data_IF_312727485641
#
_entry.id   IF_312727485641
#
_cell.length_a   1.000
_cell.length_b   1.000
_cell.length_c   1.000
_cell.angle_alpha   90.00
_cell.angle_beta   90.00
_cell.angle_gamma   90.00
#
_symmetry.space_group_name_H-M   'P 1'
#
loop_
_entity.id
_entity.type
_entity.pdbx_description
1 polymer ?
#
# COMPACT_ATOMS: atom_id res chain seq x y z
N UNK A 1 2.79 14.73 53.01
CA UNK A 1 3.43 14.37 51.88
C UNK A 1 3.54 12.76 52.50
N UNK A 2 2.67 12.04 52.00
CA UNK A 2 3.36 10.52 51.82
C UNK A 2 3.56 10.10 50.60
N UNK A 3 5.08 9.60 50.60
CA UNK A 3 5.68 9.53 49.71
C UNK A 3 5.69 7.96 49.49
N UNK A 4 4.84 7.35 48.48
CA UNK A 4 4.46 5.79 48.43
C UNK A 4 5.59 4.86 48.54
N UNK A 5 6.21 4.37 49.43
CA UNK A 5 6.99 2.80 49.33
C UNK A 5 6.94 2.28 48.55
N UNK A 6 6.65 2.25 47.19
CA UNK A 6 6.58 1.24 46.11
C UNK A 6 7.08 -0.04 46.84
N UNK A 7 7.04 -1.41 47.03
CA UNK A 7 7.19 -2.59 46.91
C UNK A 7 7.96 -3.27 46.19
N UNK A 8 9.41 -3.85 46.64
CA UNK A 8 10.39 -4.04 45.24
C UNK A 8 9.63 -5.36 44.55
N UNK A 9 8.32 -5.46 44.74
CA UNK A 9 7.35 -6.27 43.88
C UNK A 9 6.35 -5.65 42.72
N UNK A 10 6.13 -4.54 42.99
CA UNK A 10 5.23 -3.57 42.27
C UNK A 10 6.46 -2.60 41.48
N UNK A 11 7.57 -2.75 41.56
CA UNK A 11 8.88 -2.02 40.54
C UNK A 11 8.88 -3.22 39.61
N UNK A 12 9.37 -4.26 40.10
CA UNK A 12 9.79 -5.95 39.56
C UNK A 12 8.37 -6.06 38.38
N UNK A 13 7.45 -5.90 38.35
CA UNK A 13 6.06 -5.89 37.82
C UNK A 13 5.81 -5.03 36.90
N UNK A 14 6.14 -3.62 37.25
CA UNK A 14 6.21 -2.60 36.13
C UNK A 14 7.33 -2.40 35.13
N UNK A 15 8.62 -3.47 35.89
CA UNK A 15 9.81 -3.66 34.50
C UNK A 15 9.59 -4.65 33.47
N UNK A 16 8.53 -5.38 34.20
CA UNK A 16 8.05 -6.55 33.47
C UNK A 16 7.43 -6.21 32.25
N UNK A 17 6.46 -5.46 32.72
CA UNK A 17 5.19 -5.03 31.52
C UNK A 17 5.96 -3.86 30.59
N UNK A 18 7.04 -3.04 31.29
CA UNK A 18 7.91 -2.21 30.70
C UNK A 18 8.35 -2.59 28.87
N UNK A 19 9.11 -4.06 29.08
CA UNK A 19 10.09 -4.81 28.65
C UNK A 19 8.70 -5.45 27.60
N UNK A 20 7.58 -6.13 27.95
CA UNK A 20 6.28 -6.39 26.79
C UNK A 20 5.96 -5.54 26.10
N UNK A 21 5.62 -4.21 26.57
CA UNK A 21 5.03 -3.17 25.80
C UNK A 21 6.64 -3.06 25.23
N UNK A 22 7.69 -2.97 25.18
CA UNK A 22 8.88 -2.48 24.42
C UNK A 22 9.32 -3.56 23.08
N UNK A 23 8.87 -5.25 23.66
CA UNK A 23 8.96 -6.44 22.73
C UNK A 23 7.85 -6.31 21.66
N UNK A 24 6.54 -6.16 22.50
CA UNK A 24 5.26 -5.84 21.18
C UNK A 24 5.57 -4.93 20.48
N UNK A 25 6.28 -3.37 20.66
CA UNK A 25 6.53 -2.63 19.79
C UNK A 25 7.21 -2.73 18.81
N UNK A 26 8.14 -3.53 19.28
CA UNK A 26 9.40 -3.81 18.61
C UNK A 26 8.73 -4.71 17.27
N UNK A 27 8.53 -5.81 17.67
CA UNK A 27 7.53 -6.73 17.13
C UNK A 27 6.78 -6.46 15.34
N UNK A 28 5.90 -5.21 16.02
CA UNK A 28 5.39 -3.99 15.34
C UNK A 28 5.83 -3.61 14.49
N UNK A 29 7.05 -2.87 14.77
CA UNK A 29 8.27 -1.94 13.67
C UNK A 29 9.09 -3.00 12.79
N UNK A 30 9.33 -3.92 13.49
CA UNK A 30 9.46 -4.64 12.30
C UNK A 30 8.74 -5.54 11.72
N UNK A 31 7.23 -5.85 11.85
CA UNK A 31 6.20 -6.32 10.36
C UNK A 31 6.25 -5.07 9.87
N UNK A 32 5.65 -3.58 10.51
CA UNK A 32 5.71 -2.49 9.63
C UNK A 32 6.40 -2.69 8.58
N UNK A 33 8.07 -2.29 8.82
CA UNK A 33 9.02 -1.85 8.00
C UNK A 33 9.01 -3.62 6.73
N UNK A 34 8.92 -4.57 7.25
CA UNK A 34 8.53 -5.72 6.17
C UNK A 34 7.52 -5.46 5.41
N UNK A 35 6.10 -5.49 5.83
CA UNK A 35 5.01 -4.96 5.08
C UNK A 35 5.28 -3.55 3.85
N UNK A 36 5.77 -2.66 4.26
CA UNK A 36 6.02 -1.80 2.91
C UNK A 36 6.51 -2.66 1.48
N UNK A 37 7.37 -3.67 1.99
CA UNK A 37 7.76 -4.36 0.67
C UNK A 37 7.07 -5.29 0.86
N UNK A 38 6.16 -5.79 1.21
CA UNK A 38 5.58 -7.37 1.25
C UNK A 38 3.92 -7.02 0.43
N UNK A 39 3.61 -7.58 -0.72
CA UNK A 39 2.47 -7.79 -1.26
C UNK A 39 1.41 -7.99 -0.23
N UNK A 40 0.55 -7.04 -0.18
CA UNK A 40 -0.43 -6.82 0.51
C UNK A 40 -1.70 -7.72 0.53
N UNK A 41 -2.30 -7.48 -0.57
CA UNK A 41 -3.25 -8.04 -1.26
C UNK A 41 -3.57 -8.23 -2.70
N UNK A 42 -3.59 -9.38 -3.33
CA UNK A 42 -3.39 -10.22 -4.39
C UNK A 42 -5.43 -10.03 -5.71
N UNK A 43 -5.02 -9.88 -6.50
CA UNK A 43 -6.58 -10.15 -7.53
C UNK A 43 -5.91 -10.64 -8.80
N UNK A 44 -6.76 -11.42 -9.17
CA UNK A 44 -6.69 -12.55 -10.10
C UNK A 44 -8.05 -12.46 -11.00
N UNK A 45 -8.03 -12.51 -12.23
CA UNK A 45 -9.06 -12.70 -12.91
C UNK A 45 -8.82 -14.33 -14.07
N UNK A 46 -10.02 -14.75 -14.07
CA UNK A 46 -9.98 -16.06 -14.92
C UNK A 46 -11.22 -15.80 -16.12
N UNK A 47 -11.24 -16.14 -17.28
CA UNK A 47 -12.07 -16.15 -18.25
C UNK A 47 -11.67 -16.91 -19.30
N UNK A 48 -12.75 -18.05 -20.06
CA UNK A 48 -12.61 -18.66 -20.76
C UNK A 48 -10.95 -18.25 -22.03
N UNK A 49 -11.28 -17.36 -22.21
CA UNK A 49 -9.94 -16.81 -23.14
C UNK A 49 -9.12 -16.87 -22.75
N UNK A 50 -8.92 -17.00 -21.33
CA UNK A 50 -7.30 -16.57 -20.45
C UNK A 50 -7.14 -18.37 -20.28
N UNK A 51 -6.63 -19.86 -21.10
CA UNK A 51 -6.81 -20.76 -20.19
C UNK A 51 -5.44 -20.95 -19.59
N UNK A 52 -5.83 -22.18 -18.57
CA UNK A 52 -5.13 -22.74 -17.39
C UNK A 52 -3.27 -22.67 -17.94
N UNK A 53 -3.16 -23.05 -19.18
CA UNK A 53 -1.82 -23.53 -19.57
C UNK A 53 -0.77 -22.22 -19.44
N UNK A 54 -1.84 -21.16 -20.22
CA UNK A 54 -1.12 -19.73 -20.52
C UNK A 54 -0.76 -19.20 -18.83
N UNK A 55 -2.06 -19.28 -18.10
CA UNK A 55 -2.62 -18.35 -17.03
C UNK A 55 -2.99 -19.21 -15.84
N UNK A 56 -1.96 -20.02 -15.61
CA UNK A 56 -2.42 -21.25 -14.62
C UNK A 56 -3.11 -20.56 -13.15
N UNK A 57 -2.58 -18.93 -12.44
CA UNK A 57 -3.33 -18.58 -11.11
C UNK A 57 -4.22 -17.47 -12.10
N UNK A 58 -4.46 -17.55 -13.46
CA UNK A 58 -5.62 -16.32 -14.29
C UNK A 58 -4.24 -15.16 -14.39
N UNK A 59 -5.03 -14.58 -14.72
CA UNK A 59 -4.31 -12.73 -14.60
C UNK A 59 -3.87 -11.98 -13.22
N UNK A 60 -3.00 -12.51 -12.60
CA UNK A 60 -2.88 -12.17 -11.14
C UNK A 60 -1.75 -10.82 -11.02
N UNK A 61 -2.13 -10.17 -10.53
CA UNK A 61 -1.64 -8.99 -9.77
C UNK A 61 -1.67 -8.51 -8.03
N UNK A 62 -0.70 -7.97 -7.48
CA UNK A 62 -0.13 -7.98 -6.39
C UNK A 62 -0.27 -6.24 -6.07
N UNK A 63 -1.01 -6.41 -5.17
CA UNK A 63 -1.04 -4.57 -4.70
C UNK A 63 -0.15 -4.55 -3.71
N UNK A 64 0.50 -3.28 -3.53
CA UNK A 64 2.11 -3.35 -2.35
C UNK A 64 1.15 -2.08 -2.00
N UNK A 65 2.27 -1.23 -0.79
CA UNK A 65 2.06 -0.08 -0.56
C UNK A 65 2.37 1.46 -1.73
N UNK A 66 3.57 1.43 -2.73
CA UNK A 66 3.91 1.82 -3.28
C UNK A 66 3.84 1.31 -4.52
N UNK A 67 2.92 0.61 -5.36
CA UNK A 67 2.40 0.18 -6.38
C UNK A 67 1.52 -0.91 -6.77
N UNK A 68 1.24 -1.24 -8.37
CA UNK A 68 0.96 -2.80 -8.28
C UNK A 68 1.96 -3.37 -9.45
N UNK A 69 2.21 -4.81 -8.88
CA UNK A 69 2.49 -5.22 -9.43
C UNK A 69 2.38 -6.81 -10.53
N UNK A 70 2.92 -7.16 -11.19
CA UNK A 70 2.91 -8.50 -12.09
C UNK A 70 2.77 -10.24 -10.86
N UNK A 71 1.52 -10.27 -11.26
CA UNK A 71 1.59 -11.36 -10.51
C UNK A 71 1.76 -13.28 -10.99
N UNK A 72 1.64 -12.59 -12.15
CA UNK A 72 2.14 -13.95 -13.24
C UNK A 72 3.51 -14.62 -13.05
N UNK A 73 2.87 -15.93 -13.17
CA UNK A 73 4.09 -16.93 -13.49
C UNK A 73 4.31 -17.49 -14.68
N UNK A 74 5.16 -17.49 -15.37
CA UNK A 74 5.87 -17.82 -16.44
C UNK A 74 4.92 -19.55 -16.86
N UNK A 75 4.07 -19.75 -18.22
CA UNK A 75 3.76 -20.84 -18.18
C UNK A 75 4.92 -22.52 -17.84
N UNK A 76 4.63 -23.08 -17.40
CA UNK A 76 5.16 -24.32 -17.12
C UNK A 76 6.11 -24.98 -18.34
N UNK A 77 6.80 -25.39 -18.39
CA UNK A 77 7.85 -26.74 -19.25
C UNK A 77 6.55 -27.43 -19.87
N UNK A 78 6.42 -27.41 -21.01
CA UNK A 78 5.54 -28.52 -21.61
C UNK A 78 3.51 -28.45 -22.22
N UNK A 79 3.33 -26.87 -21.74
CA UNK A 79 2.53 -26.03 -22.01
C UNK A 79 2.37 -25.83 -23.54
N UNK A 80 1.20 -25.51 -24.16
CA UNK A 80 1.12 -25.10 -25.84
C UNK A 80 1.88 -24.05 -25.41
N UNK A 81 1.83 -23.18 -24.55
CA UNK A 81 2.60 -21.54 -25.26
C UNK A 81 4.26 -21.83 -24.52
N UNK A 82 4.42 -22.52 -24.01
CA UNK A 82 5.84 -22.76 -23.28
C UNK A 82 6.89 -22.44 -24.32
N UNK A 83 6.59 -22.21 -25.68
CA UNK A 83 7.65 -21.69 -26.56
C UNK A 83 7.11 -20.41 -27.21
N UNK A 84 5.60 -19.84 -26.91
CA UNK A 84 4.69 -18.44 -27.54
C UNK A 84 4.98 -17.59 -26.05
N UNK A 85 5.77 -16.41 -26.69
CA UNK A 85 5.80 -15.34 -26.00
C UNK A 85 4.31 -14.45 -26.39
N UNK A 86 3.78 -14.62 -25.39
CA UNK A 86 3.05 -13.61 -25.70
C UNK A 86 2.53 -12.09 -25.62
N UNK A 87 3.98 -11.58 -25.74
CA UNK A 87 4.08 -9.69 -25.70
C UNK A 87 5.31 -9.60 -25.77
N UNK A 88 6.05 -9.80 -26.84
CA UNK A 88 7.38 -9.76 -26.99
C UNK A 88 7.33 -9.41 -28.86
N UNK A 89 5.97 -9.72 -29.60
CA UNK A 89 5.49 -9.45 -30.65
C UNK A 89 4.65 -8.76 -31.28
N UNK A 90 4.89 -7.41 -29.85
CA UNK A 90 3.60 -6.17 -30.78
C UNK A 90 4.53 -5.09 -30.69
N UNK A 91 5.88 -5.16 -30.42
CA UNK A 91 6.87 -3.60 -30.29
C UNK A 91 7.01 -3.94 -31.72
N UNK A 92 7.53 -2.75 -32.23
CA UNK A 92 7.24 -2.34 -33.93
C UNK A 92 9.11 -2.16 -34.12
N UNK A 93 9.98 -2.52 -33.17
CA UNK A 93 11.01 -2.54 -33.49
C UNK A 93 11.79 -3.95 -33.72
N UNK A 94 11.48 -5.07 -33.30
CA UNK A 94 11.64 -6.44 -33.32
C UNK A 94 11.45 -7.15 -35.05
N UNK A 95 12.13 -7.85 -35.64
CA UNK A 95 11.81 -8.18 -36.71
C UNK A 95 10.97 -9.66 -36.49
N UNK A 96 9.72 -9.37 -37.42
CA UNK A 96 8.76 -9.96 -37.03
C UNK A 96 9.41 -11.72 -37.50
N UNK A 97 8.90 -13.01 -36.91
CA UNK A 97 9.53 -14.14 -37.14
C UNK A 97 8.69 -14.72 -38.53
N UNK A 98 10.12 -15.21 -39.05
CA UNK A 98 9.97 -16.09 -40.33
C UNK A 98 9.92 -17.46 -39.86
N UNK A 99 9.09 -18.06 -40.11
CA UNK A 99 8.83 -19.28 -40.24
C UNK A 99 9.78 -20.39 -41.28
N UNK A 100 10.36 -20.41 -42.06
CA UNK A 100 10.83 -20.55 -43.07
C UNK A 100 12.56 -20.40 -42.63
N UNK A 101 12.82 -18.81 -42.75
CA UNK A 101 14.45 -18.52 -41.86
C UNK A 101 14.73 -18.66 -40.91
N UNK A 102 14.01 -18.42 -39.85
CA UNK A 102 14.29 -18.38 -38.33
C UNK A 102 14.21 -19.64 -37.52
N UNK A 103 13.90 -20.71 -38.48
CA UNK A 103 13.45 -21.86 -37.65
C UNK A 103 14.46 -22.60 -36.85
N UNK A 104 15.95 -21.81 -36.92
CA UNK A 104 16.61 -22.34 -35.83
C UNK A 104 16.95 -20.82 -35.00
N UNK A 105 16.51 -20.01 -35.16
CA UNK A 105 16.65 -18.77 -33.98
C UNK A 105 15.91 -18.94 -32.69
N UNK A 106 16.05 -18.54 -31.78
CA UNK A 106 15.72 -18.60 -30.97
C UNK A 106 15.23 -17.24 -30.42
N UNK A 107 13.82 -16.93 -31.37
CA UNK A 107 13.16 -15.36 -30.53
C UNK A 107 12.79 -15.00 -29.62
N UNK A 108 12.86 -16.18 -28.06
CA UNK A 108 12.50 -15.58 -27.19
C UNK A 108 13.23 -15.39 -26.15
N UNK A 109 14.78 -15.42 -26.54
CA UNK A 109 15.89 -15.30 -25.86
C UNK A 109 15.72 -13.75 -25.55
N UNK A 110 15.61 -13.60 -24.55
CA UNK A 110 15.65 -12.18 -23.63
C UNK A 110 13.91 -11.93 -23.83
N UNK A 111 13.08 -12.52 -23.94
CA UNK A 111 11.80 -12.22 -23.60
C UNK A 111 11.04 -11.96 -22.49
N UNK A 112 10.38 -10.42 -21.86
CA UNK A 112 9.97 -10.35 -20.86
C UNK A 112 8.66 -11.34 -20.86
N UNK A 113 8.72 -11.92 -19.55
CA UNK A 113 7.40 -13.13 -18.86
C UNK A 113 5.91 -12.58 -19.37
N UNK A 114 4.75 -13.06 -18.97
CA UNK A 114 3.30 -12.35 -19.02
C UNK A 114 3.19 -11.54 -17.96
N UNK A 115 3.52 -10.25 -18.60
CA UNK A 115 2.84 -9.21 -18.01
C UNK A 115 1.49 -9.09 -17.35
N UNK A 116 0.89 -9.84 -16.27
CA UNK A 116 -0.50 -9.50 -16.18
C UNK A 116 -1.07 -8.41 -15.65
N UNK A 117 -0.29 -7.29 -15.77
CA UNK A 117 -0.43 -6.09 -15.65
C UNK A 117 -1.01 -5.23 -16.34
N UNK A 118 -0.59 -5.68 -17.65
CA UNK A 118 -0.73 -4.92 -18.86
C UNK A 118 -1.80 -5.79 -19.13
N UNK A 119 -2.37 -7.06 -19.38
CA UNK A 119 -3.24 -7.63 -19.31
C UNK A 119 -5.09 -7.20 -19.01
N UNK A 120 -4.42 -7.10 -17.31
CA UNK A 120 -5.40 -6.18 -16.53
C UNK A 120 -5.54 -4.87 -17.26
N UNK A 121 -4.73 -4.49 -17.57
CA UNK A 121 -4.86 -2.64 -17.92
C UNK A 121 -5.71 -2.55 -19.35
N UNK A 122 -5.26 -3.63 -19.79
CA UNK A 122 -6.52 -4.16 -21.34
C UNK A 122 -7.29 -4.50 -21.14
N UNK A 123 -7.63 -5.25 -20.26
CA UNK A 123 -9.47 -5.73 -19.56
C UNK A 123 -10.14 -3.98 -19.50
N UNK A 124 -9.55 -3.40 -18.73
CA UNK A 124 -9.80 -2.64 -17.47
C UNK A 124 -10.29 -1.41 -18.77
N UNK A 125 -9.33 -1.32 -19.50
CA UNK A 125 -9.52 -0.35 -20.85
C UNK A 125 -11.06 -0.78 -21.70
N UNK A 126 -11.09 -2.51 -22.22
CA UNK A 126 -11.89 -2.84 -22.89
C UNK A 126 -13.48 -2.53 -22.12
N UNK A 127 -13.62 -1.74 -20.52
CA UNK A 127 -14.87 -1.63 -19.87
C UNK A 127 -14.72 -0.31 -19.56
N UNK A 128 -14.00 0.61 -19.93
CA UNK A 128 -13.94 2.13 -19.90
C UNK A 128 -13.22 2.33 -18.26
N UNK A 129 -12.60 1.24 -17.70
CA UNK A 129 -12.13 1.33 -16.60
C UNK A 129 -10.14 2.05 -16.88
N UNK A 130 -10.02 2.96 -16.05
CA UNK A 130 -8.40 3.36 -16.25
C UNK A 130 -7.94 2.09 -16.00
N UNK A 131 -5.73 2.70 -16.04
CA UNK A 131 -5.23 1.94 -15.92
C UNK A 131 -4.95 1.30 -14.26
N UNK A 132 -4.77 0.26 -13.87
CA UNK A 132 -4.70 0.04 -12.32
C UNK A 132 -3.77 1.14 -11.86
N UNK A 133 -2.87 1.29 -12.41
CA UNK A 133 -1.57 2.35 -10.83
C UNK A 133 -2.22 3.64 -11.67
N UNK A 134 -2.64 3.97 -12.01
CA UNK A 134 -4.12 5.54 -11.17
C UNK A 134 -4.38 5.56 -10.68
N UNK A 135 -4.56 4.09 -9.70
CA UNK A 135 -5.40 4.02 -8.48
C UNK A 135 -4.43 4.59 -6.90
N UNK A 136 -4.96 5.40 -6.15
CA UNK A 136 -4.52 5.13 -5.15
C UNK A 136 -3.39 6.67 -5.34
N UNK A 137 -3.74 7.70 -6.26
CA UNK A 137 -2.22 8.85 -6.95
C UNK A 137 -1.49 9.47 -5.43
N UNK A 138 -2.27 9.76 -4.33
CA UNK A 138 -1.68 10.31 -3.24
C UNK A 138 -0.83 9.50 -2.34
N UNK A 139 -1.68 8.00 -1.68
CA UNK A 139 -1.42 7.41 -0.97
C UNK A 139 -0.18 6.43 -1.18
N UNK A 140 -0.36 6.06 -2.41
CA UNK A 140 1.12 5.02 -3.03
C UNK A 140 2.31 5.89 -2.86
N UNK A 141 2.65 7.42 -3.52
CA UNK A 141 3.93 8.10 -3.24
C UNK A 141 4.47 8.42 -2.15
N UNK A 142 3.29 8.59 -1.28
CA UNK A 142 3.51 9.43 -0.05
C UNK A 142 3.05 8.32 1.04
N UNK A 143 3.35 6.74 0.71
CA UNK A 143 3.48 5.80 1.81
C UNK A 143 4.48 5.43 2.75
N UNK A 144 5.64 5.49 1.88
CA UNK A 144 7.18 5.83 2.63
C UNK A 144 7.14 7.13 4.00
N UNK A 145 6.40 8.08 3.90
CA UNK A 145 6.38 8.90 4.61
C UNK A 145 5.56 8.68 5.67
N UNK A 146 4.13 8.22 5.17
CA UNK A 146 3.69 7.73 6.34
C UNK A 146 3.92 6.32 6.92
N UNK A 147 4.77 5.57 6.79
CA UNK A 147 5.50 4.27 7.00
C UNK A 147 6.83 4.77 8.08
N UNK A 148 7.23 5.74 7.87
CA UNK A 148 7.90 7.04 8.54
C UNK A 148 7.57 7.25 9.69
N UNK A 149 6.37 8.03 9.64
CA UNK A 149 5.20 8.58 10.95
C UNK A 149 4.53 7.47 11.72
N UNK A 150 4.45 6.56 11.14
CA UNK A 150 3.52 5.34 12.32
C UNK A 150 4.96 4.18 12.68
N UNK A 151 6.59 4.81 12.25
CA UNK A 151 7.72 4.06 12.97
C UNK A 151 7.73 4.70 14.28
N UNK A 152 7.82 6.04 13.65
CA UNK A 152 8.12 7.17 15.11
C UNK A 152 7.05 7.16 16.22
N UNK A 153 6.24 6.98 15.94
CA UNK A 153 4.75 6.65 16.95
C UNK A 153 5.33 5.01 17.64
N UNK A 154 5.72 4.16 16.84
CA UNK A 154 5.92 2.76 17.75
C UNK A 154 7.15 3.06 18.63
N UNK A 155 8.00 3.68 18.16
CA UNK A 155 9.43 4.14 18.96
C UNK A 155 8.84 4.97 20.18
N UNK A 156 8.27 6.26 19.73
CA UNK A 156 7.97 6.28 21.25
C UNK A 156 6.84 6.25 21.83
N UNK A 157 6.09 5.07 21.65
CA UNK A 157 4.64 4.59 22.47
C UNK A 157 5.89 3.46 23.13
N UNK A 158 7.17 2.81 22.96
CA UNK A 158 7.94 1.94 23.78
C UNK A 158 8.92 2.34 25.02
N UNK A 159 8.31 3.96 24.57
CA UNK A 159 9.25 4.22 25.98
C UNK A 159 8.33 5.41 26.89
N UNK A 160 8.68 4.32 27.94
CA UNK A 160 7.56 5.00 29.74
C UNK A 160 7.78 6.00 29.89
N UNK A 161 9.41 6.93 30.13
CA UNK A 161 9.42 8.31 30.23
C UNK A 161 8.86 9.49 29.63
N UNK A 162 8.16 10.35 29.86
CA UNK A 162 7.40 11.96 29.26
C UNK A 162 8.96 12.47 28.26
N UNK A 163 9.65 12.55 29.20
CA UNK A 163 11.29 13.79 28.39
C UNK A 163 11.39 13.00 27.04
N UNK A 164 12.33 11.70 26.76
CA UNK A 164 12.75 10.94 26.02
C UNK A 164 11.70 10.48 25.20
N UNK A 165 10.21 10.46 25.09
CA UNK A 165 9.51 9.80 24.62
C UNK A 165 9.01 11.25 23.69
N UNK A 166 8.78 12.26 23.84
CA UNK A 166 8.95 13.38 23.84
C UNK A 166 9.94 14.03 22.65
N UNK A 167 11.31 13.67 23.00
CA UNK A 167 12.58 13.75 22.29
C UNK A 167 12.20 12.69 21.22
N UNK A 168 12.18 12.09 21.32
CA UNK A 168 12.05 10.83 20.16
C UNK A 168 11.01 11.26 19.16
N UNK A 169 9.97 11.95 19.99
CA UNK A 169 8.29 12.26 18.40
C UNK A 169 8.98 13.00 17.57
N UNK A 170 9.44 13.95 18.33
CA UNK A 170 9.94 15.64 18.02
C UNK A 170 11.30 15.36 16.70
N UNK A 171 12.62 14.91 17.23
CA UNK A 171 13.56 14.53 16.11
C UNK A 171 12.84 13.59 15.26
N UNK A 172 11.88 12.70 15.49
CA UNK A 172 11.69 11.45 14.73
C UNK A 172 10.72 12.58 13.39
N UNK A 173 9.71 12.61 13.74
CA UNK A 173 8.61 13.74 13.00
C UNK A 173 9.71 14.99 12.85
N UNK A 174 10.37 15.45 13.09
CA UNK A 174 11.09 16.81 12.13
C UNK A 174 12.41 15.92 10.95
N UNK A 175 12.74 14.91 11.21
CA UNK A 175 13.21 13.55 10.44
C UNK A 175 12.22 13.69 8.87
N UNK A 176 10.69 13.12 9.10
CA UNK A 176 10.36 12.20 8.26
C UNK A 176 9.43 13.67 7.62
N UNK A 177 9.21 14.88 8.09
CA UNK A 177 8.71 16.04 7.18
C UNK A 177 9.98 16.29 6.72
N UNK A 178 11.26 16.88 7.46
CA UNK A 178 12.28 17.50 6.43
C UNK A 178 12.77 16.65 5.05
N UNK A 179 12.71 15.17 5.04
CA UNK A 179 12.65 14.00 4.34
C UNK A 179 11.46 13.99 3.41
N UNK A 180 10.42 14.58 3.46
CA UNK A 180 9.11 14.69 2.63
C UNK A 180 9.02 15.82 2.05
N UNK A 181 9.81 16.82 2.27
CA UNK A 181 9.94 18.41 2.00
C UNK A 181 10.79 18.17 0.60
N UNK A 182 11.75 17.11 1.22
CA UNK A 182 13.07 17.14 0.05
C UNK A 182 12.61 16.46 -0.91
N UNK A 183 12.05 15.58 -0.72
CA UNK A 183 11.45 14.29 -1.32
C UNK A 183 10.67 14.90 -2.73
N UNK A 184 9.94 15.55 -2.33
CA UNK A 184 8.46 16.10 -2.93
C UNK A 184 8.78 17.27 -3.56
N UNK A 185 9.29 18.31 -2.65
CA UNK A 185 9.59 19.74 -3.79
C UNK A 185 11.08 19.81 -4.17
N UNK A 186 11.68 19.07 -3.57
CA UNK A 186 13.16 19.82 -3.91
C UNK A 186 13.71 18.71 -4.81
N UNK A 187 13.74 17.60 -4.89
CA UNK A 187 13.87 16.91 -5.66
C UNK A 187 13.04 16.47 -6.64
N UNK A 188 11.57 17.41 -6.78
CA UNK A 188 10.30 17.17 -7.88
C UNK A 188 10.09 16.15 -7.81
N UNK A 189 10.01 15.27 -7.12
CA UNK A 189 9.08 13.76 -7.14
C UNK A 189 7.50 14.20 -7.19
N UNK A 190 6.96 14.68 -6.59
CA UNK A 190 5.98 15.39 -6.69
C UNK A 190 5.09 15.52 -8.19
N UNK A 191 5.69 16.75 -8.58
CA UNK A 191 5.47 16.94 -10.30
C UNK A 191 6.12 16.02 -11.10
N UNK A 192 6.54 14.94 -10.55
CA UNK A 192 7.23 13.48 -11.61
C UNK A 192 6.19 12.86 -11.74
N UNK A 193 5.38 12.97 -10.45
CA UNK A 193 4.60 11.78 -10.30
C UNK A 193 2.86 12.10 -10.91
N UNK A 194 2.60 13.65 -10.91
CA UNK A 194 1.67 14.25 -11.60
C UNK A 194 1.33 13.98 -13.15
N UNK A 195 2.77 14.31 -13.44
CA UNK A 195 2.95 14.06 -14.65
C UNK A 195 2.96 12.40 -15.31
N UNK A 196 3.36 11.71 -14.64
CA UNK A 196 3.31 10.52 -14.48
C UNK A 196 1.89 9.50 -14.56
N UNK A 197 1.62 10.46 -13.55
CA UNK A 197 -0.45 9.50 -13.48
C UNK A 197 -1.22 10.58 -14.63
N UNK A 198 -1.05 11.32 -15.15
CA UNK A 198 -1.46 12.08 -16.53
C UNK A 198 -0.86 11.43 -17.67
N UNK A 199 -0.16 11.04 -17.83
CA UNK A 199 0.46 9.81 -18.65
C UNK A 199 -0.15 8.68 -18.51
N UNK A 200 -0.08 8.34 -17.87
CA UNK A 200 -1.16 6.77 -17.54
C UNK A 200 -2.54 7.00 -17.64
N UNK A 201 -2.88 8.09 -17.13
CA UNK A 201 -4.82 8.17 -17.17
C UNK A 201 -4.84 8.14 -18.85
N UNK A 202 -3.74 9.47 -19.29
CA UNK A 202 -3.76 9.37 -20.61
C UNK A 202 -3.77 7.77 -21.65
N UNK A 203 -3.36 6.53 -21.17
CA UNK A 203 -3.05 5.65 -21.84
C UNK A 203 -3.59 5.26 -23.11
N UNK A 204 -5.25 4.94 -22.45
CA UNK A 204 -5.98 4.75 -23.37
C UNK A 204 -7.27 5.59 -23.69
N UNK A 205 -7.14 6.45 -23.22
CA UNK A 205 -8.39 7.82 -22.62
C UNK A 205 -7.68 8.70 -23.16
N UNK A 206 -7.29 9.57 -23.98
CA UNK A 206 -6.90 10.96 -24.34
C UNK A 206 -8.01 11.82 -24.18
N UNK A 207 -8.97 12.30 -23.28
CA UNK A 207 -9.25 13.11 -22.71
C UNK A 207 -8.73 14.42 -21.88
N UNK A 208 -8.24 14.91 -22.41
CA UNK A 208 -7.31 15.81 -21.52
C UNK A 208 -7.54 16.85 -20.97
N UNK A 209 -8.99 17.04 -21.24
CA UNK A 209 -9.65 18.53 -20.53
C UNK A 209 -9.66 17.73 -18.68
N UNK A 210 -10.48 16.51 -18.79
CA UNK A 210 -10.20 15.67 -17.72
C UNK A 210 -9.31 15.15 -16.87
N UNK A 211 -8.21 14.66 -17.54
CA UNK A 211 -6.90 14.13 -17.25
C UNK A 211 -6.18 15.60 -16.27
N UNK A 212 -5.77 16.91 -16.98
CA UNK A 212 -5.38 17.77 -16.91
C UNK A 212 -6.46 18.36 -15.50
N UNK A 213 -7.64 18.39 -15.11
CA UNK A 213 -8.24 18.38 -14.05
C UNK A 213 -8.05 17.41 -13.09
N UNK A 214 -7.58 16.14 -13.37
CA UNK A 214 -7.51 15.20 -12.25
C UNK A 214 -5.62 15.30 -12.05
N UNK A 215 -5.10 15.61 -12.96
CA UNK A 215 -3.55 16.09 -12.41
C UNK A 215 -3.29 17.25 -11.36
N UNK A 216 -4.39 18.23 -11.84
CA UNK A 216 -4.54 19.51 -10.51
C UNK A 216 -4.98 19.03 -9.26
N UNK A 217 -5.79 18.40 -9.33
CA UNK A 217 -6.12 17.69 -7.98
C UNK A 217 -5.39 16.57 -7.53
N UNK A 218 -4.74 16.00 -8.39
CA UNK A 218 -3.46 14.75 -7.40
C UNK A 218 -2.36 15.87 -6.66
N UNK A 219 -1.90 16.89 -7.48
CA UNK A 219 -1.16 17.86 -7.51
C UNK A 219 -1.41 18.41 -5.86
N UNK A 220 -2.90 19.27 -5.91
CA UNK A 220 -3.26 20.13 -4.97
C UNK A 220 -3.37 19.17 -3.54
N UNK A 221 -4.37 17.87 -3.96
CA UNK A 221 -4.44 16.92 -2.67
C UNK A 221 -2.95 16.59 -1.73
N UNK A 222 -2.41 16.21 -2.89
CA UNK A 222 -0.81 15.98 -2.37
C UNK A 222 0.28 16.71 -1.21
N UNK A 223 -0.10 18.03 -2.10
CA UNK A 223 0.10 19.28 -1.30
C UNK A 223 -0.45 19.11 0.13
N UNK A 224 -1.99 19.32 0.21
CA UNK A 224 -2.87 19.55 1.38
C UNK A 224 -2.46 18.01 2.38
N UNK A 225 -2.31 17.35 1.55
CA UNK A 225 -2.00 15.90 2.86
C UNK A 225 -0.24 16.09 2.98
N UNK A 226 0.45 15.97 2.87
CA UNK A 226 1.92 16.63 3.17
C UNK A 226 1.92 17.72 3.94
N UNK A 227 1.32 19.02 4.18
CA UNK A 227 1.05 19.76 4.85
C UNK A 227 0.35 19.59 6.18
N UNK A 228 -0.62 19.04 5.96
CA UNK A 228 -1.37 17.98 6.63
C UNK A 228 -0.78 17.58 7.76
N UNK A 229 -0.10 16.62 7.25
CA UNK A 229 0.62 15.62 8.03
C UNK A 229 1.54 16.19 9.07
N UNK A 230 2.15 17.07 8.33
CA UNK A 230 3.47 18.05 9.28
C UNK A 230 2.13 18.61 10.20
N UNK A 231 1.26 19.13 9.77
CA UNK A 231 0.00 20.18 11.53
C UNK A 231 -0.35 18.52 12.01
N UNK A 232 -0.41 17.62 11.82
CA UNK A 232 -0.89 16.47 12.60
C UNK A 232 0.31 15.78 13.58
N UNK A 233 1.86 15.98 12.77
CA UNK A 233 2.65 15.32 13.57
C UNK A 233 2.86 16.86 14.92
N UNK A 234 2.54 17.77 14.76
CA UNK A 234 3.03 18.91 15.88
C UNK A 234 1.57 18.59 16.75
N UNK A 235 0.55 18.35 16.21
CA UNK A 235 -0.58 18.13 16.86
C UNK A 235 -0.71 16.28 17.87
N UNK A 236 0.31 15.93 17.42
CA UNK A 236 0.70 14.42 18.14
C UNK A 236 1.39 14.54 19.13
N UNK A 237 2.44 15.88 18.91
CA UNK A 237 3.77 15.90 19.96
C UNK A 237 2.76 16.66 21.08
N UNK A 238 2.22 17.76 20.68
CA UNK A 238 1.41 18.48 21.63
C UNK A 238 0.49 17.64 22.54
N UNK A 239 -0.06 16.84 21.90
CA UNK A 239 -1.73 16.34 22.46
C UNK A 239 -0.15 15.24 23.42
N UNK A 240 0.86 14.57 23.08
CA UNK A 240 1.68 13.86 23.97
C UNK A 240 1.89 14.30 24.72
N UNK A 241 2.40 15.71 25.44
CA UNK A 241 2.90 16.98 26.09
C UNK A 241 2.02 17.33 26.84
N UNK A 242 0.99 17.56 26.41
CA UNK A 242 0.05 18.13 27.30
C UNK A 242 -1.02 17.05 27.81
N UNK A 243 -1.80 15.71 27.03
CA UNK A 243 -2.87 14.75 28.07
C UNK A 243 -2.09 13.63 27.99
N UNK A 244 -2.13 13.23 28.98
CA UNK A 244 -1.13 11.36 29.57
C UNK A 244 -1.67 10.75 28.98
N UNK A 245 -3.06 10.81 28.86
CA UNK A 245 -4.01 9.15 27.93
C UNK A 245 -3.05 9.58 26.51
N UNK A 246 -3.12 10.58 25.62
CA UNK A 246 -3.11 10.70 24.33
C UNK A 246 -1.95 10.02 23.89
N UNK A 247 -0.76 9.56 24.38
CA UNK A 247 0.52 8.49 24.77
C UNK A 247 -0.56 7.15 23.99
N UNK A 248 -1.50 7.14 24.14
CA UNK A 248 -2.25 5.52 23.59
C UNK A 248 -2.31 5.59 22.30
N UNK A 249 -2.67 7.09 21.77
CA UNK A 249 -2.89 7.26 20.09
C UNK A 249 -1.59 6.56 19.28
N UNK A 250 -0.60 6.86 20.09
CA UNK A 250 0.82 6.40 19.93
C UNK A 250 0.66 4.58 19.08
N UNK A 251 -0.16 4.26 20.24
CA UNK A 251 -0.17 2.83 19.44
C UNK A 251 -1.54 2.44 18.74
N UNK A 252 -2.68 3.25 19.04
CA UNK A 252 -4.34 2.84 18.40
C UNK A 252 -4.05 3.55 16.66
N UNK A 253 -3.23 4.36 16.47
CA UNK A 253 -3.33 4.90 15.25
C UNK A 253 -2.35 3.53 14.47
N UNK A 254 -1.20 3.04 14.55
CA UNK A 254 -0.71 2.31 13.48
C UNK A 254 -1.16 0.73 13.76
N UNK A 255 -1.57 0.64 15.13
CA UNK A 255 -2.48 -0.58 15.23
C UNK A 255 -3.88 -0.33 13.93
N UNK A 256 -3.99 0.19 13.79
CA UNK A 256 -5.63 1.17 12.77
C UNK A 256 -4.87 0.58 11.59
N UNK A 257 -3.83 0.11 10.89
CA UNK A 257 -3.55 -0.23 9.70
C UNK A 257 -4.00 -1.10 8.46
N UNK A 258 -4.21 -2.11 9.42
CA UNK A 258 -5.23 -2.91 8.55
C UNK A 258 -6.58 -2.67 8.10
N UNK A 259 -7.18 -1.92 8.97
CA UNK A 259 -8.61 -0.84 8.91
C UNK A 259 -8.43 0.19 7.72
N UNK A 260 -7.76 0.90 8.03
CA UNK A 260 -7.09 2.30 6.96
C UNK A 260 -6.98 1.16 5.40
N UNK A 261 -6.02 0.81 5.17
CA UNK A 261 -5.92 -0.19 4.07
C UNK A 261 -7.40 -0.84 3.22
N UNK A 262 -7.84 -1.75 4.22
CA UNK A 262 -9.02 -1.86 3.68
C UNK A 262 -10.27 -0.72 3.35
N UNK A 263 -9.85 0.03 4.25
CA UNK A 263 -11.36 1.11 3.52
C UNK A 263 -10.21 2.04 2.10
N UNK A 264 -9.68 2.27 2.33
CA UNK A 264 -8.48 2.77 1.00
C UNK A 264 -8.73 1.65 -0.26
N UNK A 265 -8.52 0.38 0.11
CA UNK A 265 -8.78 -0.18 -0.87
C UNK A 265 -10.27 -0.49 -1.71
N UNK A 266 -10.91 -0.61 -0.31
CA UNK A 266 -12.32 -0.44 -1.17
C UNK A 266 -12.78 0.17 -2.01
N UNK A 267 -12.40 1.39 -1.24
CA UNK A 267 -12.71 2.85 -2.08
C UNK A 267 -12.17 3.07 -3.32
N UNK A 268 -10.65 3.06 -3.44
CA UNK A 268 -9.93 2.88 -4.87
C UNK A 268 -11.00 1.42 -5.78
N UNK A 269 -11.60 0.78 -5.28
CA UNK A 269 -11.82 0.19 -6.33
C UNK A 269 -13.66 0.31 -6.53
N UNK A 270 -14.40 1.05 -5.47
CA UNK A 270 -15.54 1.53 -6.14
C UNK A 270 -15.50 3.08 -6.94
N UNK A 271 -14.45 3.31 -6.92
CA UNK A 271 -14.11 5.00 -7.67
C UNK A 271 -13.71 4.01 -8.95
N UNK A 272 -12.71 3.13 -9.19
CA UNK A 272 -12.86 2.49 -10.65
C UNK A 272 -14.25 1.83 -11.43
N UNK A 273 -14.92 1.85 -10.51
CA UNK A 273 -15.77 0.63 -10.82
C UNK A 273 -17.41 1.63 -10.99
N UNK A 274 -17.04 2.92 -11.02
CA UNK A 274 -17.83 3.99 -10.85
C UNK A 274 -17.87 5.21 -11.85
N UNK A 275 -16.39 5.30 -11.87
CA UNK A 275 -15.67 6.29 -12.93
C UNK A 275 -15.43 5.68 -14.13
N UNK A 276 -16.20 5.26 -14.60
CA UNK A 276 -15.69 4.42 -16.09
C UNK A 276 -15.82 5.42 -17.45
N UNK A 277 -15.07 5.46 -17.99
CA UNK A 277 -14.34 6.08 -19.43
C UNK A 277 -16.10 5.77 -20.53
N UNK A 278 -17.09 6.89 -20.77
CA UNK A 278 -17.94 6.46 -22.33
C UNK A 278 -16.78 5.93 -23.32
N UNK A 279 -15.44 5.58 -23.49
CA UNK A 279 -15.20 5.27 -24.63
C UNK A 279 -14.62 3.61 -25.00
N UNK A 280 -15.19 2.71 -23.47
CA UNK A 280 -14.62 1.61 -23.47
C UNK A 280 -15.48 1.19 -24.55
N UNK A 281 -14.65 0.01 -24.84
CA UNK A 281 -15.72 -0.65 -26.25
C UNK A 281 -17.00 -1.45 -25.68
N UNK A 282 -16.74 -1.80 -24.61
CA UNK A 282 -18.44 -2.56 -23.77
C UNK A 282 -18.54 -1.83 -22.31
N UNK A 283 -19.77 -1.55 -22.55
CA UNK A 283 -20.45 -0.29 -21.62
C UNK A 283 -21.11 -1.40 -20.69
N UNK A 284 -20.24 -1.61 -19.16
CA UNK A 284 -20.53 -2.20 -18.19
C UNK A 284 -21.86 -1.09 -17.71
N UNK A 285 -22.53 -1.79 -16.57
CA UNK A 285 -23.42 -0.81 -15.42
C UNK A 285 -22.25 -0.79 -14.19
N UNK A 286 -22.41 0.74 -13.29
CA UNK A 286 -21.86 0.79 -12.48
C UNK A 286 -21.32 -0.08 -11.43
N UNK A 287 -20.63 -0.54 -11.30
CA UNK A 287 -20.18 -1.69 -10.17
C UNK A 287 -19.10 -1.99 -9.29
N UNK A 288 -19.50 -2.57 -8.37
CA UNK A 288 -17.73 -2.53 -7.30
C UNK A 288 -17.10 -3.62 -7.73
N UNK A 289 -15.84 -3.54 -7.81
CA UNK A 289 -15.18 -4.73 -8.23
C UNK A 289 -14.81 -5.77 -6.63
N UNK A 290 -14.64 -6.46 -6.97
CA UNK A 290 -14.40 -7.68 -5.77
C UNK A 290 -13.52 -7.54 -4.51
N UNK A 291 -13.99 -6.66 -3.42
CA UNK A 291 -12.69 -6.31 -2.15
C UNK A 291 -12.58 -7.85 -2.20
N UNK A 292 -13.31 -8.26 -1.80
CA UNK A 292 -13.08 -9.95 -1.02
C UNK A 292 -13.41 -10.83 -1.53
N UNK A 293 -12.89 -11.98 -1.45
CA UNK A 293 -13.77 -13.20 -1.74
C UNK A 293 -13.50 -13.45 -3.61
N UNK A 294 -14.37 -13.95 -3.96
CA UNK A 294 -15.08 -14.83 -5.29
C UNK A 294 -15.92 -13.79 -5.85
N UNK A 295 -16.13 -13.07 -7.23
CA UNK A 295 -17.13 -12.53 -7.81
C UNK A 295 -16.86 -12.86 -9.43
N UNK A 296 -18.22 -12.38 -9.77
CA UNK A 296 -18.24 -12.42 -11.42
C UNK A 296 -18.25 -10.76 -12.03
N UNK A 297 -17.49 -10.10 -12.78
CA UNK A 297 -17.68 -8.92 -13.71
C UNK A 297 -17.27 -9.73 -15.42
N UNK A 298 -18.90 -9.93 -16.08
CA UNK A 298 -19.20 -10.13 -17.61
C UNK A 298 -19.04 -11.24 -17.47
N UNK A 299 -17.83 -12.17 -18.66
CA UNK A 299 -17.58 -13.21 -18.49
C UNK A 299 -15.98 -13.49 -17.93
N UNK A 300 -15.76 -12.69 -16.60
CA UNK A 300 -14.59 -12.98 -15.72
C UNK A 300 -15.26 -13.34 -14.56
N UNK A 301 -14.61 -14.08 -13.90
CA UNK A 301 -14.54 -14.34 -12.77
C UNK A 301 -13.56 -13.80 -11.94
N UNK A 302 -13.63 -13.16 -10.79
CA UNK A 302 -12.70 -12.82 -10.19
C UNK A 302 -12.19 -13.32 -8.76
N UNK A 303 -11.07 -12.93 -8.27
CA UNK A 303 -10.65 -13.60 -6.84
C UNK A 303 -9.78 -12.63 -6.29
N UNK A 304 -10.18 -12.37 -4.78
CA UNK A 304 -9.62 -11.20 -4.38
C UNK A 304 -9.22 -11.09 -2.97
N UNK A 305 -7.96 -11.99 -2.81
CA UNK A 305 -7.54 -12.08 -0.72
C UNK A 305 -6.41 -11.70 -0.57
N UNK A 306 -6.02 -11.41 0.88
CA UNK A 306 -5.34 -10.66 1.53
C UNK A 306 -4.09 -11.86 1.33
N UNK A 307 -3.15 -11.01 1.78
CA UNK A 307 -1.71 -11.73 1.22
C UNK A 307 -0.73 -12.00 2.35
N UNK A 308 0.70 -12.10 2.31
CA UNK A 308 1.59 -11.69 3.52
C UNK A 308 1.87 -10.26 4.17
N UNK A 309 1.51 -9.26 3.34
CA UNK A 309 1.65 -7.84 3.66
C UNK A 309 0.39 -7.68 5.04
N UNK A 310 -0.57 -7.49 4.11
CA UNK A 310 -2.28 -7.64 5.58
C UNK A 310 -1.78 -8.43 6.65
N UNK A 311 -1.15 -9.72 6.35
CA UNK A 311 -1.26 -10.45 7.54
C UNK A 311 0.09 -10.26 8.46
N UNK A 312 1.14 -9.32 7.82
CA UNK A 312 1.81 -8.30 8.88
C UNK A 312 1.15 -7.00 9.39
N UNK A 313 0.01 -6.74 8.77
CA UNK A 313 -0.57 -5.51 9.43
C UNK A 313 -1.57 -6.18 10.58
N UNK A 314 -2.40 -7.37 10.17
CA UNK A 314 -2.65 -7.67 11.26
C UNK A 314 -1.99 -8.42 12.86
N UNK A 315 -0.62 -8.95 12.37
CA UNK A 315 -0.21 -9.26 13.53
C UNK A 315 0.25 -7.71 14.33
N UNK A 316 0.58 -6.46 13.56
CA UNK A 316 0.78 -4.96 14.12
C UNK A 316 -0.62 -4.57 14.91
N UNK A 317 -1.54 -4.90 14.61
CA UNK A 317 -3.08 -4.69 15.30
C UNK A 317 -2.56 -5.32 16.28
N UNK A 318 -2.80 -7.14 16.58
CA UNK A 318 -2.49 -7.43 17.97
C UNK A 318 -1.76 -7.26 18.24
N UNK A 319 -0.36 -7.14 18.09
CA UNK A 319 0.84 -6.53 19.35
C UNK A 319 0.58 -5.27 19.68
N UNK A 320 0.10 -4.26 19.07
CA UNK A 320 -0.02 -2.83 19.90
C UNK A 320 -1.29 -3.07 20.11
N UNK A 321 -2.78 -3.65 20.27
CA UNK A 321 -3.78 -3.67 20.72
C UNK A 321 -3.69 -4.61 22.36
N UNK A 322 -2.71 -4.81 22.28
CA UNK A 322 -2.36 -5.60 23.85
C UNK A 322 -0.94 -5.08 24.25
N UNK A 323 -0.28 -4.19 23.78
CA UNK A 323 0.73 -3.44 24.25
C UNK A 323 0.16 -1.88 24.74
N UNK A 324 -0.99 -1.23 23.79
CA UNK A 324 -2.32 -0.11 24.40
C UNK A 324 -2.75 -0.76 25.85
N UNK A 325 -3.61 -2.00 25.75
CA UNK A 325 -4.22 -2.15 26.94
C UNK A 325 -3.23 -2.36 28.44
N UNK A 326 -1.97 -3.08 28.02
CA UNK A 326 -1.39 -2.71 29.31
C UNK A 326 -0.86 -1.20 29.59
N UNK A 327 -0.11 -0.50 28.75
CA UNK A 327 -0.29 0.78 28.79
C UNK A 327 -1.15 1.27 29.30
N UNK A 328 -2.67 1.19 29.02
CA UNK A 328 -3.95 1.67 29.85
C UNK A 328 -3.67 1.42 31.32
N UNK A 329 -3.68 0.50 31.61
CA UNK A 329 -3.72 -0.16 32.84
C UNK A 329 -2.97 0.62 33.89
N UNK A 330 -1.69 0.79 33.25
CA UNK A 330 -0.25 1.50 33.96
C UNK A 330 -0.89 3.17 34.30
N UNK A 331 -1.55 3.74 33.11
CA UNK A 331 -1.87 4.52 33.21
C UNK A 331 -2.95 5.03 34.06
N UNK A 332 -3.80 3.95 34.28
CA UNK A 332 -4.86 3.84 35.67
C UNK A 332 -4.64 3.89 36.79
N UNK A 333 -3.64 3.27 37.23
CA UNK A 333 -2.69 2.88 38.54
C UNK A 333 -1.56 3.74 38.37
N UNK A 334 -1.25 4.89 37.90
CA UNK A 334 -0.17 5.93 38.11
C UNK A 334 1.00 5.44 37.67
N UNK A 335 1.23 4.14 37.03
CA UNK A 335 2.69 3.73 37.27
C UNK A 335 3.18 4.07 35.71
N UNK A 336 2.87 4.96 34.95
CA UNK A 336 3.23 5.33 33.98
C UNK A 336 3.04 7.10 33.67
N UNK A 337 3.96 7.21 32.70
CA UNK A 337 3.85 9.29 32.60
C UNK A 337 3.19 9.81 32.01
#
# INVERSE_FOLDING_TARGET
MPGQLQTRTEISNMEKQNRIIGGLSFIALVCLVAAYFAPIWWVSLTAPNYPPDAFPDGIRIHFHFDGVYNGCKAAGKGTRMANEIIQKDLAHDDERFNPITDAKKDVDKGAEGLDCVHEMNTINHYVGMFPIATGAPVEKPLAKFFFGFFAVMLVAFAVNRKKPRILILSAGFAAVAAWMIIDQFMLGHLESHVQAYMQESGTFFKDMDRINVWGDNVRNVSKMVIFGLIAVMAIVIAGTAKIKPFQLLLALVPALLPVFFVITYAGWLWFFGHNMHPWGAFTVKPFMPTVFGEGKVAQFSTFSYPYWGYGLLVAIFVCMMLALLIRRKQLREGTAE
#
